data_IF_367015381760
#
_entry.id   IF_367015381760
#
_cell.length_a   1.000
_cell.length_b   1.000
_cell.length_c   1.000
_cell.angle_alpha   90.00
_cell.angle_beta   90.00
_cell.angle_gamma   90.00
#
_symmetry.space_group_name_H-M   'P 1'
#
loop_
_entity.id
_entity.type
_entity.pdbx_description
1 polymer ?
#
# COMPACT_ATOMS: atom_id res chain seq x y z
N UNK A 1 -10.47 37.77 -16.25
CA UNK A 1 -11.57 37.52 -15.93
C UNK A 1 -11.83 36.33 -15.21
N UNK A 2 -11.51 35.73 -14.20
CA UNK A 2 -11.13 34.36 -13.57
C UNK A 2 -12.40 34.47 -12.81
N UNK A 3 -13.52 33.80 -13.01
CA UNK A 3 -15.22 33.50 -12.31
C UNK A 3 -14.17 31.98 -10.84
N UNK A 4 -14.26 33.18 -10.10
CA UNK A 4 -13.57 32.38 -8.70
C UNK A 4 -15.32 31.61 -8.58
N UNK A 5 -14.53 30.04 -9.01
CA UNK A 5 -15.44 28.78 -8.28
C UNK A 5 -15.99 28.79 -6.55
N UNK A 6 -17.00 29.16 -6.26
CA UNK A 6 -17.32 29.33 -4.87
C UNK A 6 -17.28 27.96 -4.19
N UNK A 7 -16.77 27.34 -3.62
CA UNK A 7 -16.26 26.54 -2.58
C UNK A 7 -17.52 25.39 -1.73
N UNK A 8 -18.32 26.35 -1.90
CA UNK A 8 -19.73 25.92 -0.99
C UNK A 8 -20.24 24.47 -1.03
N UNK A 9 -20.26 24.03 -2.13
CA UNK A 9 -20.75 22.83 -2.14
C UNK A 9 -19.51 21.47 -1.69
N UNK A 10 -18.61 21.61 -1.36
CA UNK A 10 -17.36 20.79 -1.24
C UNK A 10 -17.45 20.33 0.17
N UNK A 11 -18.05 21.30 1.24
CA UNK A 11 -17.81 21.36 2.66
C UNK A 11 -19.03 20.21 3.21
N UNK A 12 -20.27 20.28 2.76
CA UNK A 12 -21.34 19.28 3.20
C UNK A 12 -20.87 17.82 3.02
N UNK A 13 -20.35 17.41 1.91
CA UNK A 13 -20.23 16.32 1.33
C UNK A 13 -18.91 15.67 1.93
N UNK A 14 -17.63 16.59 2.00
CA UNK A 14 -16.57 15.82 3.18
C UNK A 14 -16.91 15.87 4.51
N UNK A 15 -18.14 16.52 4.94
CA UNK A 15 -18.40 16.44 6.31
C UNK A 15 -19.40 14.86 6.53
N UNK A 16 -19.97 15.12 5.22
CA UNK A 16 -20.88 13.46 5.49
C UNK A 16 -20.34 12.30 5.33
N UNK A 17 -19.34 12.25 4.32
CA UNK A 17 -18.01 11.39 3.73
C UNK A 17 -17.40 11.29 5.01
N UNK A 18 -17.30 12.09 5.83
CA UNK A 18 -15.99 11.97 7.27
C UNK A 18 -16.89 11.61 8.42
N UNK A 19 -17.97 11.57 8.08
CA UNK A 19 -19.41 11.03 9.36
C UNK A 19 -19.39 9.31 8.43
N UNK A 20 -19.85 9.18 7.49
CA UNK A 20 -20.29 7.75 7.14
C UNK A 20 -18.45 6.70 7.58
N UNK A 21 -17.40 7.55 7.35
CA UNK A 21 -16.28 6.74 7.61
C UNK A 21 -15.57 6.28 9.21
N UNK A 22 -16.15 6.86 9.67
CA UNK A 22 -16.04 7.24 11.01
C UNK A 22 -16.92 6.27 11.57
N UNK A 23 -18.47 5.89 11.26
CA UNK A 23 -19.95 4.66 11.35
C UNK A 23 -19.00 3.85 11.11
N UNK A 24 -18.81 3.28 9.74
CA UNK A 24 -17.91 2.35 9.08
C UNK A 24 -16.90 1.96 10.40
N UNK A 25 -16.04 2.81 10.35
CA UNK A 25 -15.04 2.52 11.26
C UNK A 25 -15.29 1.75 12.82
N UNK A 26 -16.87 2.39 13.49
CA UNK A 26 -16.92 1.75 14.56
C UNK A 26 -17.17 0.82 14.56
N UNK A 27 -18.42 0.48 13.57
CA UNK A 27 -18.80 -0.55 13.62
C UNK A 27 -17.65 -1.94 13.12
N UNK A 28 -16.79 -1.62 12.33
CA UNK A 28 -15.36 -2.72 12.06
C UNK A 28 -14.96 -2.92 12.88
N UNK A 29 -14.40 -2.20 13.97
CA UNK A 29 -14.21 -2.17 15.37
C UNK A 29 -14.76 -2.71 16.46
N UNK A 30 -16.28 -2.63 16.73
CA UNK A 30 -17.01 -3.54 17.54
C UNK A 30 -17.33 -5.30 16.93
N UNK A 31 -17.49 -5.21 15.92
CA UNK A 31 -17.42 -6.54 14.85
C UNK A 31 -15.98 -6.89 14.88
N UNK A 32 -15.20 -6.79 15.11
CA UNK A 32 -13.43 -7.33 15.26
C UNK A 32 -13.64 -8.07 16.96
N UNK A 33 -14.09 -6.98 17.91
CA UNK A 33 -14.03 -6.98 19.28
C UNK A 33 -15.19 -8.21 19.76
N UNK A 34 -16.18 -8.20 18.87
CA UNK A 34 -17.17 -9.37 19.05
C UNK A 34 -16.35 -11.08 18.92
N UNK A 35 -15.88 -10.56 17.42
CA UNK A 35 -15.20 -11.78 16.93
C UNK A 35 -13.70 -12.14 18.13
N UNK A 36 -12.88 -11.12 18.68
CA UNK A 36 -12.16 -11.65 19.63
C UNK A 36 -12.78 -12.34 20.43
N UNK A 37 -13.70 -11.84 21.29
CA UNK A 37 -14.17 -12.23 22.21
C UNK A 37 -14.65 -13.59 22.06
N UNK A 38 -15.28 -14.11 21.04
CA UNK A 38 -16.11 -14.90 20.66
C UNK A 38 -15.17 -16.55 20.40
N UNK A 39 -14.03 -15.40 19.65
CA UNK A 39 -12.68 -16.76 19.84
C UNK A 39 -11.87 -16.85 20.56
N UNK A 40 -12.10 -15.80 21.86
CA UNK A 40 -11.55 -16.22 23.41
C UNK A 40 -12.15 -16.98 24.09
N UNK A 41 -13.62 -17.42 24.03
CA UNK A 41 -14.56 -18.03 24.70
C UNK A 41 -14.33 -19.24 23.88
N UNK A 42 -14.36 -19.68 22.71
CA UNK A 42 -13.91 -20.71 21.72
C UNK A 42 -12.58 -21.42 22.71
N UNK A 43 -11.73 -20.96 22.07
CA UNK A 43 -10.32 -21.53 22.54
C UNK A 43 -10.57 -21.72 24.27
N UNK A 44 -11.14 -20.87 25.23
CA UNK A 44 -11.24 -21.41 26.61
C UNK A 44 -11.97 -22.80 26.73
N UNK A 45 -13.11 -23.04 26.30
CA UNK A 45 -13.77 -23.89 25.83
C UNK A 45 -13.45 -25.42 25.36
N UNK A 46 -12.63 -25.05 24.27
CA UNK A 46 -11.70 -25.99 23.66
C UNK A 46 -10.57 -26.36 24.83
N UNK A 47 -9.73 -25.48 25.14
CA UNK A 47 -8.76 -26.58 26.30
C UNK A 47 -9.52 -26.73 27.69
N UNK A 48 -10.67 -26.55 28.26
CA UNK A 48 -11.41 -27.37 29.28
C UNK A 48 -11.79 -28.96 28.51
N UNK A 49 -12.39 -29.05 26.73
CA UNK A 49 -12.47 -29.89 26.80
C UNK A 49 -11.52 -31.11 26.23
N UNK A 50 -10.19 -30.79 26.43
CA UNK A 50 -8.79 -31.56 26.21
C UNK A 50 -8.48 -32.60 27.30
N UNK A 51 -9.09 -32.15 28.67
CA UNK A 51 -9.00 -32.80 29.72
C UNK A 51 -10.05 -33.68 29.76
N UNK A 52 -11.33 -33.84 28.91
CA UNK A 52 -12.39 -34.81 28.96
C UNK A 52 -11.88 -36.60 28.89
N UNK A 53 -12.48 -37.09 29.98
CA UNK A 53 -12.42 -38.76 29.60
C UNK A 53 -12.79 -39.38 28.06
N UNK A 54 -12.49 -39.90 27.45
CA UNK A 54 -12.58 -41.01 26.50
C UNK A 54 -11.69 -40.04 24.98
N UNK A 55 -11.22 -39.51 25.28
CA UNK A 55 -9.74 -39.23 24.10
C UNK A 55 -8.88 -40.43 24.09
N UNK A 56 -8.29 -40.93 22.97
CA UNK A 56 -7.23 -41.06 22.36
C UNK A 56 -5.85 -40.46 22.46
N UNK A 57 -4.77 -41.33 22.15
CA UNK A 57 -3.49 -40.65 22.08
C UNK A 57 -3.59 -39.57 20.84
N UNK A 58 -3.90 -39.86 19.31
CA UNK A 58 -4.07 -39.70 18.17
C UNK A 58 -4.86 -37.94 18.16
N UNK A 59 -6.22 -38.49 18.88
CA UNK A 59 -7.38 -37.10 19.48
C UNK A 59 -6.28 -36.40 19.83
N UNK A 60 -5.59 -36.58 20.87
CA UNK A 60 -4.89 -35.68 21.67
C UNK A 60 -3.97 -34.65 20.79
N UNK A 61 -3.28 -35.70 20.03
CA UNK A 61 -2.42 -35.05 18.89
C UNK A 61 -3.14 -34.17 18.32
N UNK A 62 -4.40 -34.36 17.65
CA UNK A 62 -4.46 -33.32 16.49
C UNK A 62 -5.52 -32.35 17.46
N UNK A 63 -5.75 -32.62 19.01
CA UNK A 63 -6.41 -31.23 19.73
C UNK A 63 -5.07 -30.56 19.81
N UNK A 64 -4.08 -30.69 19.74
CA UNK A 64 -2.68 -29.99 20.47
C UNK A 64 -1.91 -29.17 19.03
N UNK A 65 -2.42 -29.69 17.79
CA UNK A 65 -2.09 -28.81 16.67
C UNK A 65 -3.17 -28.05 16.03
N UNK A 66 -4.36 -27.97 16.44
CA UNK A 66 -6.05 -27.29 15.83
C UNK A 66 -5.46 -26.34 17.35
N UNK A 67 -5.31 -26.37 18.62
CA UNK A 67 -4.99 -25.40 19.57
C UNK A 67 -4.19 -24.83 19.38
N UNK A 68 -2.87 -24.92 18.36
CA UNK A 68 -1.58 -24.09 17.73
C UNK A 68 -2.10 -23.47 16.28
N UNK A 69 -3.19 -23.96 15.70
CA UNK A 69 -3.19 -23.50 14.53
C UNK A 69 -4.48 -22.27 14.71
N UNK A 70 -5.08 -22.05 16.11
CA UNK A 70 -5.82 -21.34 16.35
C UNK A 70 -5.40 -20.42 17.58
N UNK A 71 -4.76 -20.03 18.24
CA UNK A 71 -3.41 -19.36 18.82
C UNK A 71 -2.92 -18.36 17.66
N UNK A 72 -2.48 -19.23 16.47
CA UNK A 72 -1.91 -18.54 15.34
C UNK A 72 -2.76 -17.72 14.57
N UNK A 73 -3.86 -18.25 14.13
CA UNK A 73 -4.70 -17.16 14.05
C UNK A 73 -5.50 -16.11 15.11
N UNK A 74 -5.74 -16.64 16.01
CA UNK A 74 -5.55 -15.23 17.06
C UNK A 74 -4.90 -14.22 17.40
N UNK A 75 -3.49 -14.44 17.29
CA UNK A 75 -2.18 -13.66 17.30
C UNK A 75 -2.51 -12.96 15.55
N UNK A 76 -2.39 -13.17 14.48
CA UNK A 76 -2.67 -12.67 13.45
C UNK A 76 -3.90 -11.99 13.38
N UNK A 77 -5.07 -12.48 13.99
CA UNK A 77 -5.99 -11.55 13.90
C UNK A 77 -6.26 -10.13 14.90
N UNK A 78 -5.20 -10.22 15.91
CA UNK A 78 -4.84 -9.03 16.91
C UNK A 78 -4.18 -8.41 15.91
N UNK A 79 -2.86 -8.83 15.28
CA UNK A 79 -2.19 -7.78 14.28
C UNK A 79 -2.67 -7.15 13.48
N UNK A 80 -3.56 -7.58 12.65
CA UNK A 80 -4.57 -7.22 11.85
C UNK A 80 -5.48 -6.17 12.23
N UNK A 81 -5.98 -6.75 13.40
CA UNK A 81 -7.27 -5.59 14.17
C UNK A 81 -6.46 -4.01 14.53
N UNK A 82 -5.03 -4.49 15.28
CA UNK A 82 -4.31 -3.22 15.71
C UNK A 82 -3.70 -2.62 14.50
N UNK A 83 -3.52 -3.33 13.13
CA UNK A 83 -2.98 -2.52 12.35
C UNK A 83 -4.03 -1.57 11.44
N UNK A 84 -4.95 -2.16 11.19
CA UNK A 84 -6.09 -1.42 10.72
C UNK A 84 -6.66 -0.49 11.16
N UNK A 85 -6.76 -0.24 12.89
CA UNK A 85 -6.69 0.94 13.55
C UNK A 85 -5.56 2.32 13.47
N UNK A 86 -4.22 1.39 13.18
CA UNK A 86 -3.41 2.45 12.73
C UNK A 86 -3.29 3.21 11.49
N UNK A 87 -3.82 2.51 10.20
CA UNK A 87 -3.79 2.47 8.80
C UNK A 87 -5.31 3.85 8.85
N UNK A 88 -5.90 3.54 9.79
CA UNK A 88 -7.43 4.23 9.52
C UNK A 88 -6.97 5.35 10.71
N UNK A 89 -6.67 5.21 11.43
CA UNK A 89 -6.30 6.71 12.53
C UNK A 89 -5.01 7.76 11.95
N UNK A 90 -3.52 7.09 11.31
CA UNK A 90 -2.61 8.01 10.89
C UNK A 90 -2.75 8.32 9.70
N UNK A 91 -3.94 8.11 8.78
CA UNK A 91 -4.33 8.84 7.17
C UNK A 91 -4.70 10.55 7.70
N UNK A 92 -3.46 11.04 8.55
CA UNK A 92 -3.53 12.78 8.31
C UNK A 92 -3.53 12.91 6.64
N UNK A 93 -4.55 12.93 5.50
CA UNK A 93 -4.55 13.58 4.87
C UNK A 93 -3.74 14.74 5.00
N UNK A 94 -1.70 15.10 4.67
CA UNK A 94 -1.37 16.31 4.84
C UNK A 94 -2.12 17.44 4.37
N UNK A 95 -3.01 18.19 5.25
CA UNK A 95 -3.56 19.18 4.79
C UNK A 95 -2.78 20.06 4.39
N UNK A 96 -3.09 21.15 2.99
CA UNK A 96 -2.11 22.04 2.82
C UNK A 96 -1.03 22.76 4.00
N UNK A 97 0.37 22.29 3.61
CA UNK A 97 0.80 22.33 5.28
C UNK A 97 1.42 23.70 4.48
N UNK A 98 0.48 24.98 5.14
CA UNK A 98 0.71 26.28 4.60
C UNK A 98 2.16 27.01 5.18
N UNK A 99 2.78 26.18 5.96
CA UNK A 99 3.94 26.88 6.27
C UNK A 99 5.36 25.87 6.38
N UNK A 100 5.20 25.13 5.25
CA UNK A 100 6.95 24.82 5.13
C UNK A 100 7.91 26.26 4.49
N UNK A 101 8.67 26.26 5.31
CA UNK A 101 9.88 27.05 4.62
C UNK A 101 10.03 27.05 3.07
N UNK A 102 10.53 27.69 2.31
CA UNK A 102 10.77 28.11 1.26
C UNK A 102 11.66 27.08 0.03
N UNK A 103 11.78 25.83 1.27
CA UNK A 103 13.23 24.79 0.43
C UNK A 103 11.87 23.94 -0.47
N UNK A 104 11.71 24.03 -1.95
CA UNK A 104 11.07 22.60 -2.39
C UNK A 104 12.39 22.13 -2.85
N UNK A 105 12.57 20.77 -1.68
CA UNK A 105 14.14 19.70 -2.41
C UNK A 105 13.77 19.12 -3.93
N UNK A 106 14.80 18.93 -3.99
CA UNK A 106 14.55 17.77 -5.46
C UNK A 106 14.17 16.54 -4.67
N UNK A 107 13.40 16.50 -6.09
CA UNK A 107 12.65 15.19 -6.36
C UNK A 107 13.22 14.52 -7.64
N UNK A 108 14.14 13.45 -6.85
CA UNK A 108 14.10 12.23 -8.32
C UNK A 108 12.84 11.30 -8.69
N UNK A 109 12.41 11.68 -9.72
CA UNK A 109 10.58 9.97 -9.63
C UNK A 109 11.34 9.28 -10.74
N UNK A 110 11.33 7.90 -10.16
CA UNK A 110 12.29 6.61 -10.56
C UNK A 110 11.01 5.83 -11.09
N UNK A 111 10.89 5.63 -12.39
CA UNK A 111 10.41 4.70 -13.31
C UNK A 111 10.68 3.53 -13.24
N UNK A 112 10.77 2.16 -13.17
CA UNK A 112 11.49 1.04 -13.06
C UNK A 112 10.52 0.40 -14.24
N UNK A 113 10.99 0.10 -15.15
CA UNK A 113 10.41 -0.60 -16.35
C UNK A 113 11.43 -2.07 -16.54
N UNK A 114 10.29 -3.48 -17.06
CA UNK A 114 11.10 -4.17 -17.46
C UNK A 114 9.68 -5.05 -18.73
N UNK A 115 9.80 -5.11 -20.20
CA UNK A 115 9.06 -5.34 -21.20
C UNK A 115 7.45 -4.52 -21.15
N UNK A 116 7.45 -3.85 -20.47
CA UNK A 116 6.24 -3.37 -20.39
C UNK A 116 5.88 -2.43 -22.09
N UNK A 117 4.66 -2.33 -22.74
CA UNK A 117 3.84 -1.81 -23.94
C UNK A 117 4.33 -0.34 -23.74
N UNK A 118 4.95 0.33 -24.36
CA UNK A 118 5.73 1.94 -24.75
C UNK A 118 4.38 2.91 -24.32
N UNK A 119 2.97 2.25 -25.09
CA UNK A 119 1.68 2.65 -24.78
C UNK A 119 1.62 3.10 -23.38
N UNK A 120 1.65 2.14 -22.96
CA UNK A 120 0.95 2.09 -21.14
C UNK A 120 2.50 3.04 -20.26
N UNK A 121 3.66 2.71 -20.72
CA UNK A 121 4.33 3.78 -20.04
C UNK A 121 4.59 5.11 -20.39
N UNK A 122 4.30 5.25 -21.42
CA UNK A 122 4.24 6.67 -22.04
C UNK A 122 2.96 7.85 -20.95
N UNK A 123 2.00 7.08 -20.39
CA UNK A 123 0.74 7.47 -19.65
C UNK A 123 1.19 7.82 -18.49
N UNK A 124 2.40 7.03 -18.22
CA UNK A 124 2.54 7.18 -16.64
C UNK A 124 4.06 7.96 -16.51
N UNK A 125 4.78 7.72 -17.77
CA UNK A 125 6.09 9.23 -17.60
C UNK A 125 5.45 10.38 -18.13
N UNK A 126 3.91 10.74 -18.80
CA UNK A 126 3.43 12.04 -19.01
C UNK A 126 2.89 11.93 -17.59
N UNK A 127 2.13 11.64 -16.66
CA UNK A 127 1.96 11.69 -15.51
C UNK A 127 3.08 12.06 -14.69
N UNK A 128 3.87 11.73 -14.77
CA UNK A 128 5.26 11.83 -13.58
C UNK A 128 5.97 13.25 -14.05
N UNK A 129 5.95 13.80 -15.51
CA UNK A 129 6.52 14.73 -16.01
C UNK A 129 5.71 15.86 -15.84
N UNK A 130 3.93 15.53 -15.56
CA UNK A 130 3.36 16.86 -15.80
C UNK A 130 2.89 17.10 -14.18
N UNK A 131 3.38 16.19 -13.59
CA UNK A 131 3.45 16.59 -11.61
C UNK A 131 3.07 17.92 -11.32
N UNK A 132 2.18 18.41 -10.35
CA UNK A 132 2.31 19.79 -9.95
C UNK A 132 3.54 19.87 -9.22
N UNK A 133 5.03 19.90 -9.48
CA UNK A 133 6.42 20.29 -9.05
C UNK A 133 7.51 20.44 -9.49
N UNK A 134 8.23 21.61 -9.26
CA UNK A 134 8.51 21.89 -10.40
C UNK A 134 10.49 21.66 -10.55
N UNK A 135 11.05 21.20 -8.70
CA UNK A 135 12.16 20.93 -8.39
C UNK A 135 12.26 19.76 -8.86
N UNK A 136 12.21 18.93 -10.26
CA UNK A 136 11.84 17.48 -10.20
C UNK A 136 12.88 16.81 -11.19
N UNK A 137 13.22 15.61 -11.43
CA UNK A 137 13.58 15.02 -12.71
C UNK A 137 13.17 13.64 -12.78
N UNK A 138 12.81 13.10 -13.47
CA UNK A 138 12.41 11.79 -14.02
C UNK A 138 13.13 11.20 -14.81
N UNK A 139 13.53 9.95 -14.26
CA UNK A 139 13.95 8.70 -14.32
C UNK A 139 13.53 7.62 -14.86
N UNK A 140 13.84 6.86 -16.63
CA UNK A 140 13.32 5.90 -16.26
C UNK A 140 14.48 4.77 -17.21
N UNK A 141 14.68 4.01 -15.31
CA UNK A 141 15.39 2.75 -15.85
C UNK A 141 14.71 1.60 -16.22
N UNK A 142 15.29 1.06 -17.37
CA UNK A 142 14.62 0.27 -18.43
C UNK A 142 15.44 -0.87 -18.23
N UNK A 143 15.38 -2.13 -17.66
CA UNK A 143 15.95 -3.20 -17.88
C UNK A 143 15.25 -4.26 -18.36
N UNK A 144 14.50 -4.03 -19.88
CA UNK A 144 13.86 -4.69 -20.79
C UNK A 144 14.33 -5.51 -21.50
N UNK A 145 14.30 -6.89 -22.02
CA UNK A 145 14.62 -7.79 -22.20
C UNK A 145 14.80 -7.61 -24.30
N UNK A 146 13.43 -7.41 -24.40
CA UNK A 146 12.90 -7.09 -25.90
C UNK A 146 13.24 -5.88 -26.22
N UNK A 147 14.21 -6.17 -27.48
CA UNK A 147 15.27 -5.02 -28.08
C UNK A 147 14.28 -3.91 -28.76
N UNK A 148 12.46 -4.12 -29.34
CA UNK A 148 11.82 -3.27 -30.06
C UNK A 148 11.16 -2.70 -29.06
N UNK A 149 10.88 -3.03 -27.75
CA UNK A 149 10.27 -2.53 -26.51
C UNK A 149 11.37 -1.15 -26.10
N UNK A 150 12.64 -2.22 -26.09
CA UNK A 150 13.62 -0.94 -25.71
C UNK A 150 13.79 0.42 -26.11
N UNK A 151 13.66 0.44 -27.55
CA UNK A 151 13.80 1.30 -28.55
C UNK A 151 12.80 2.17 -28.13
N UNK A 152 11.12 1.68 -28.24
CA UNK A 152 10.75 2.65 -28.16
C UNK A 152 10.35 3.48 -26.53
N UNK A 153 10.88 2.56 -25.16
CA UNK A 153 10.91 2.76 -24.40
C UNK A 153 12.11 4.75 -24.22
N UNK A 154 13.10 3.97 -25.09
CA UNK A 154 14.27 4.83 -25.37
C UNK A 154 13.47 6.49 -25.97
N UNK A 155 13.07 6.29 -26.79
CA UNK A 155 12.01 7.16 -27.78
C UNK A 155 11.34 8.04 -27.11
N UNK A 156 10.50 7.66 -25.90
CA UNK A 156 9.30 8.08 -24.97
C UNK A 156 10.29 8.67 -24.28
N UNK A 157 11.41 8.52 -23.55
CA UNK A 157 12.14 8.98 -22.14
C UNK A 157 12.64 10.35 -23.27
N UNK A 158 13.03 10.20 -24.65
CA UNK A 158 13.76 11.59 -25.13
C UNK A 158 12.89 11.92 -25.24
N UNK A 159 11.21 11.70 -25.83
CA UNK A 159 10.27 12.64 -26.20
C UNK A 159 9.90 13.86 -24.86
N UNK A 160 10.17 12.96 -23.75
CA UNK A 160 9.47 13.67 -22.49
C UNK A 160 10.73 14.44 -21.44
N UNK A 161 11.75 14.21 -22.21
CA UNK A 161 13.35 14.90 -21.69
C UNK A 161 13.26 14.02 -20.47
N UNK A 162 13.26 13.13 -19.99
CA UNK A 162 12.93 11.96 -19.05
C UNK A 162 14.87 11.44 -19.21
N UNK A 163 15.20 11.21 -18.15
CA UNK A 163 16.48 10.49 -17.79
C UNK A 163 16.67 8.92 -18.50
N UNK A 164 17.09 8.37 -19.58
CA UNK A 164 16.86 7.06 -20.21
C UNK A 164 18.21 6.18 -19.14
N UNK A 165 17.98 5.43 -18.27
CA UNK A 165 19.09 4.61 -17.30
C UNK A 165 19.15 3.28 -17.83
N UNK A 166 20.00 2.05 -18.11
CA UNK A 166 20.16 0.92 -18.59
C UNK A 166 21.22 0.36 -17.98
N UNK A 167 20.95 -0.96 -17.44
CA UNK A 167 22.18 -1.56 -16.25
C UNK A 167 22.21 -3.07 -17.43
N UNK A 168 23.76 -3.46 -17.34
CA UNK A 168 23.80 -4.56 -17.88
C UNK A 168 23.90 -5.62 -17.33
N UNK A 169 23.73 -5.52 -16.03
CA UNK A 169 23.14 -6.78 -14.93
C UNK A 169 22.39 -6.56 -13.88
N UNK A 170 21.39 -7.26 -13.77
CA UNK A 170 20.05 -7.04 -13.73
C UNK A 170 19.79 -7.56 -11.59
N UNK A 171 20.94 -7.58 -11.25
CA UNK A 171 21.11 -8.09 -10.00
C UNK A 171 19.81 -7.05 -9.23
N UNK A 172 18.98 -8.08 -8.06
CA UNK A 172 18.19 -6.90 -7.55
C UNK A 172 17.24 -6.91 -8.18
N UNK A 173 16.84 -7.47 -9.19
CA UNK A 173 15.46 -6.91 -10.35
C UNK A 173 15.07 -5.22 -9.65
N UNK A 174 14.09 -5.36 -10.09
CA UNK A 174 13.59 -3.59 -9.38
C UNK A 174 14.06 -3.14 -8.34
N UNK A 175 14.53 -3.95 -7.29
CA UNK A 175 15.01 -2.76 -6.03
C UNK A 175 16.44 -2.72 -6.69
N UNK A 176 16.67 -3.45 -7.12
CA UNK A 176 18.36 -3.13 -7.94
C UNK A 176 17.98 -2.25 -8.86
N UNK A 177 16.97 -2.07 -9.68
CA UNK A 177 16.93 -1.08 -10.45
C UNK A 177 17.08 0.19 -10.17
N UNK A 178 16.36 0.57 -8.85
CA UNK A 178 15.93 2.02 -7.85
C UNK A 178 17.38 2.08 -7.23
N UNK A 179 18.21 0.98 -6.56
CA UNK A 179 19.19 1.49 -6.00
C UNK A 179 20.81 1.58 -6.43
N UNK A 180 21.12 0.86 -7.87
CA UNK A 180 22.35 1.33 -8.77
C UNK A 180 21.95 2.39 -9.70
N UNK A 181 20.67 3.33 -9.28
CA UNK A 181 20.55 4.47 -10.30
C UNK A 181 21.57 5.90 -9.77
N UNK A 182 21.41 5.57 -7.93
CA UNK A 182 22.42 6.79 -7.58
C UNK A 182 24.10 6.57 -6.89
#
# INVERSE_FOLDING_TARGET
MFAGKEPSHSWHERRVAGKHQRRVFSILILLALIAILALSIYVLFRGMAFFGPGYGWLDRLFAVLLICCELYIFIHAMAYFVSTIKATTRYDVTGDTVFISSVTPFVAVVIASFNEDPAVLEDTIVSAVTMDYWHKKVYVVDDSTDERLRAGIHDLALRYECAYVRRDNRRGYKAGAINDLF
#
